data_IF_606635158495
#
_entry.id   IF_606635158495
#
_cell.length_a   1.000
_cell.length_b   1.000
_cell.length_c   1.000
_cell.angle_alpha   90.00
_cell.angle_beta   90.00
_cell.angle_gamma   90.00
#
_symmetry.space_group_name_H-M   'P 1'
#
loop_
_entity.id
_entity.type
_entity.pdbx_description
1 polymer ?
#
# COMPACT_ATOMS: atom_id res chain seq x y z
N UNK A 1 0.19 14.75 10.40
CA UNK A 1 -0.61 13.75 9.76
C UNK A 1 -0.09 13.21 8.09
N UNK A 2 0.82 12.52 7.22
CA UNK A 2 0.53 12.68 6.05
C UNK A 2 -0.71 12.59 5.76
N UNK A 3 -1.23 13.33 4.57
CA UNK A 3 -2.32 12.82 3.49
C UNK A 3 -2.52 11.92 3.43
N UNK A 4 -3.60 10.93 3.20
CA UNK A 4 -3.78 9.87 2.95
C UNK A 4 -4.06 9.70 1.34
N UNK A 5 -3.30 8.75 0.86
CA UNK A 5 -3.20 8.37 -0.79
C UNK A 5 -4.33 7.52 -1.18
N UNK A 6 -4.98 7.96 -2.18
CA UNK A 6 -5.64 7.02 -3.19
C UNK A 6 -4.94 6.71 -4.38
N UNK A 7 -4.86 4.70 -4.18
CA UNK A 7 -4.30 4.18 -5.61
C UNK A 7 -5.54 3.09 -6.14
N UNK A 8 -5.67 3.81 -7.61
CA UNK A 8 -6.52 2.36 -8.12
C UNK A 8 -5.47 1.18 -8.62
N UNK A 9 -7.29 0.67 -7.90
CA UNK A 9 -6.78 -1.18 -7.93
C UNK A 9 -6.66 -1.20 -9.27
N UNK A 10 -5.63 -1.96 -9.74
CA UNK A 10 -5.72 -2.42 -11.08
C UNK A 10 -6.38 -3.66 -12.23
N UNK A 11 -6.58 -4.39 -12.98
CA UNK A 11 -7.17 -4.91 -13.59
C UNK A 11 -7.27 -6.31 -13.01
N UNK A 12 -6.31 -6.52 -12.52
CA UNK A 12 -5.53 -7.74 -12.18
C UNK A 12 -5.88 -7.79 -10.60
N UNK A 13 -6.62 -6.84 -9.72
CA UNK A 13 -7.06 -6.89 -8.47
C UNK A 13 -5.36 -6.71 -7.46
N UNK A 14 -4.69 -6.21 -8.14
CA UNK A 14 -3.54 -5.37 -7.41
C UNK A 14 -3.60 -3.93 -7.09
N UNK A 15 -2.70 -3.22 -5.98
CA UNK A 15 -2.55 -2.25 -5.97
C UNK A 15 -0.58 -1.94 -5.81
N UNK A 16 -0.48 -0.51 -6.85
CA UNK A 16 0.69 -0.67 -6.83
C UNK A 16 1.01 0.93 -5.06
N UNK A 17 1.81 0.08 -4.33
CA UNK A 17 2.47 1.00 -3.37
C UNK A 17 2.97 2.23 -4.07
N UNK A 18 2.64 3.19 -3.58
CA UNK A 18 3.21 4.45 -3.85
C UNK A 18 4.55 4.81 -3.35
N UNK A 19 5.50 5.55 -4.38
CA UNK A 19 6.94 6.19 -3.61
C UNK A 19 7.20 6.50 -2.67
N UNK A 20 6.46 7.18 -2.33
CA UNK A 20 6.34 7.73 -0.53
C UNK A 20 6.18 7.04 0.13
N UNK A 21 5.16 5.99 0.07
CA UNK A 21 4.89 4.58 1.21
C UNK A 21 5.78 3.80 0.77
N UNK A 22 6.57 3.68 0.27
CA UNK A 22 7.73 2.46 -0.30
C UNK A 22 9.09 2.84 0.41
N UNK A 23 9.35 4.75 -0.04
CA UNK A 23 10.48 4.94 0.32
C UNK A 23 10.19 4.92 2.15
N UNK A 24 9.23 5.35 2.41
CA UNK A 24 9.11 6.02 4.29
C UNK A 24 8.77 4.51 4.89
N UNK A 25 8.69 3.25 4.08
CA UNK A 25 8.84 1.70 4.87
C UNK A 25 9.49 0.63 4.53
N UNK A 26 10.65 1.42 3.78
CA UNK A 26 11.93 0.81 3.39
C UNK A 26 11.55 -0.33 2.52
N UNK A 27 10.44 -0.73 1.86
CA UNK A 27 9.82 -1.37 1.15
C UNK A 27 10.68 -1.87 -0.52
N UNK A 28 11.15 -2.84 -0.82
CA UNK A 28 11.80 -3.30 -1.88
C UNK A 28 10.88 -4.19 -2.78
N UNK A 29 11.55 -4.06 -3.94
CA UNK A 29 10.96 -5.62 -5.05
C UNK A 29 11.03 -6.49 -4.59
N UNK A 30 10.09 -8.04 -4.13
CA UNK A 30 10.45 -9.07 -3.68
C UNK A 30 9.95 -9.51 -1.95
N UNK A 31 10.21 -7.94 -0.85
CA UNK A 31 9.35 -8.04 0.32
C UNK A 31 7.74 -8.56 0.24
N UNK A 32 7.46 -9.36 1.57
CA UNK A 32 6.24 -9.43 1.82
C UNK A 32 5.73 -8.49 2.82
N UNK A 33 4.08 -7.87 2.47
CA UNK A 33 3.42 -7.25 3.81
C UNK A 33 2.78 -7.89 4.03
N UNK A 34 2.75 -7.35 5.51
CA UNK A 34 1.52 -7.52 6.01
C UNK A 34 0.37 -7.19 5.72
N UNK A 35 -1.04 -7.40 5.94
CA UNK A 35 -2.49 -7.22 5.50
C UNK A 35 -3.46 -7.45 6.14
N UNK A 36 -3.86 -6.17 6.68
CA UNK A 36 -4.90 -6.47 7.78
C UNK A 36 -6.23 -5.48 7.35
N UNK A 37 -7.16 -6.21 7.92
CA UNK A 37 -8.27 -5.08 7.71
C UNK A 37 -8.89 -4.60 8.92
N UNK A 38 -9.21 -3.82 9.01
CA UNK A 38 -9.30 -2.90 10.62
C UNK A 38 -10.37 -1.81 9.91
N UNK A 39 -11.46 -1.97 11.30
CA UNK A 39 -12.73 -0.99 10.79
C UNK A 39 -13.09 -0.61 9.31
N UNK A 40 -12.84 -1.56 8.08
CA UNK A 40 -13.38 -1.15 6.74
C UNK A 40 -12.68 -0.52 5.86
N UNK A 41 -11.13 -0.68 7.12
CA UNK A 41 -10.10 -0.18 6.02
C UNK A 41 -8.42 -1.33 5.80
N UNK A 42 -8.04 -1.00 4.62
CA UNK A 42 -6.64 -2.13 4.49
C UNK A 42 -5.59 -1.39 4.61
N UNK A 43 -5.19 -1.58 6.18
CA UNK A 43 -3.83 -1.67 6.80
C UNK A 43 -2.32 -2.44 6.59
#
# INVERSE_FOLDING_TARGET
MPEPLTVKVSSRNQIAVPRAARERLGISPGDRLLVDIQGGVLV
#
